data_IF_553693036955
#
_entry.id   IF_553693036955
#
_cell.length_a   1.000
_cell.length_b   1.000
_cell.length_c   1.000
_cell.angle_alpha   90.00
_cell.angle_beta   90.00
_cell.angle_gamma   90.00
#
_symmetry.space_group_name_H-M   'P 1'
#
loop_
_entity.id
_entity.type
_entity.pdbx_description
1 polymer ?
#
# COMPACT_ATOMS: atom_id res chain seq x y z
N UNK A 1 0.09 7.47 29.56
CA UNK A 1 -0.81 8.35 29.20
C UNK A 1 -1.24 8.58 27.54
N UNK A 2 -1.95 8.49 26.94
CA UNK A 2 -2.25 8.65 25.53
C UNK A 2 -2.43 10.34 24.94
N UNK A 3 -1.71 10.12 23.75
CA UNK A 3 -1.62 11.49 22.94
C UNK A 3 -3.38 11.92 22.58
N UNK A 4 -3.13 13.26 22.88
CA UNK A 4 -4.26 13.85 22.34
C UNK A 4 -4.01 14.21 20.64
N UNK A 5 -5.32 14.07 20.02
CA UNK A 5 -5.08 14.17 18.76
C UNK A 5 -6.67 14.63 18.31
N UNK A 6 -6.31 15.88 17.13
CA UNK A 6 -7.83 16.14 16.38
C UNK A 6 -8.14 15.26 15.71
N UNK A 7 -9.08 14.49 15.72
CA UNK A 7 -9.67 13.79 14.71
C UNK A 7 -11.09 14.64 14.05
N UNK A 8 -11.01 14.57 12.77
CA UNK A 8 -11.62 15.70 11.84
C UNK A 8 -13.39 14.64 12.00
N UNK A 9 -14.17 15.17 12.09
CA UNK A 9 -15.32 14.45 12.14
C UNK A 9 -16.43 14.89 11.07
N UNK A 10 -16.77 14.22 10.23
CA UNK A 10 -17.38 14.36 8.77
C UNK A 10 -18.76 13.66 8.89
N UNK A 11 -19.69 14.83 8.13
CA UNK A 11 -21.30 14.22 8.05
C UNK A 11 -21.57 14.38 6.64
N UNK A 12 -22.90 13.59 6.28
CA UNK A 12 -23.42 13.26 5.16
C UNK A 12 -24.18 14.77 4.80
N UNK A 13 -23.41 15.46 3.72
CA UNK A 13 -23.96 17.18 3.23
C UNK A 13 -25.74 16.88 3.12
N UNK A 14 -26.36 17.78 3.14
CA UNK A 14 -28.20 17.89 2.81
C UNK A 14 -28.21 19.30 2.22
N UNK A 15 -28.98 19.26 1.32
CA UNK A 15 -29.60 20.23 0.70
C UNK A 15 -30.58 20.07 0.05
N UNK A 16 -31.75 20.95 1.15
CA UNK A 16 -33.28 21.26 0.95
C UNK A 16 -33.91 19.54 1.88
N UNK A 17 -33.03 19.27 2.68
CA UNK A 17 -33.73 17.72 3.22
C UNK A 17 -33.23 16.54 2.37
N UNK A 18 -32.54 16.57 1.47
CA UNK A 18 -32.06 15.63 0.69
C UNK A 18 -30.70 15.64 0.79
N UNK A 19 -30.07 14.17 0.98
CA UNK A 19 -28.47 14.17 1.02
C UNK A 19 -28.46 14.53 -0.61
N UNK A 20 -27.24 15.00 -0.82
CA UNK A 20 -26.41 15.95 -1.84
C UNK A 20 -25.61 14.20 -2.22
N UNK A 21 -25.88 14.04 -3.17
CA UNK A 21 -24.98 12.89 -4.21
C UNK A 21 -23.92 13.14 -5.07
N UNK A 22 -22.84 12.74 -5.04
CA UNK A 22 -21.56 12.84 -6.37
C UNK A 22 -22.00 12.42 -7.29
N UNK A 23 -21.48 13.03 -8.53
CA UNK A 23 -21.54 12.25 -10.69
C UNK A 23 -21.87 10.26 -10.15
N UNK A 24 -20.78 9.86 -9.13
CA UNK A 24 -21.30 8.68 -9.12
C UNK A 24 -22.62 8.14 -8.02
N UNK A 25 -23.19 9.23 -7.43
CA UNK A 25 -24.50 8.71 -6.66
C UNK A 25 -24.31 8.25 -5.06
N UNK A 26 -22.83 8.57 -4.78
CA UNK A 26 -22.54 8.31 -3.05
C UNK A 26 -22.92 9.71 -2.51
N UNK A 27 -22.97 9.66 -1.33
CA UNK A 27 -23.35 10.61 -0.67
C UNK A 27 -22.04 11.59 -0.27
N UNK A 28 -22.28 12.73 -0.39
CA UNK A 28 -21.07 13.66 -0.36
C UNK A 28 -20.99 14.24 1.40
N UNK A 29 -19.46 13.84 1.94
CA UNK A 29 -19.67 14.62 3.16
C UNK A 29 -18.91 15.72 3.46
N UNK A 30 -19.47 16.44 4.46
CA UNK A 30 -18.62 17.63 4.84
C UNK A 30 -18.12 17.66 6.07
N UNK A 31 -17.32 18.14 6.42
CA UNK A 31 -16.84 18.96 7.39
C UNK A 31 -17.52 19.24 8.39
N UNK A 32 -17.76 18.78 9.90
CA UNK A 32 -18.86 19.16 10.52
C UNK A 32 -17.70 19.69 11.71
N UNK A 33 -16.62 19.19 11.95
CA UNK A 33 -15.68 20.26 12.82
C UNK A 33 -14.67 18.64 12.91
N UNK A 34 -14.07 19.12 14.57
CA UNK A 34 -13.05 18.40 15.15
C UNK A 34 -13.32 17.81 16.32
N UNK A 35 -13.16 16.26 16.75
CA UNK A 35 -13.24 15.99 18.23
C UNK A 35 -11.82 15.64 18.48
N UNK A 36 -11.33 15.50 20.12
CA UNK A 36 -10.15 15.26 20.46
C UNK A 36 -10.37 13.48 21.02
N UNK A 37 -9.29 12.90 19.98
CA UNK A 37 -9.10 11.41 20.25
C UNK A 37 -8.17 11.41 21.17
N UNK A 38 -7.94 10.45 22.06
CA UNK A 38 -6.74 9.68 21.89
C UNK A 38 -6.07 8.50 21.68
N UNK A 39 -4.69 9.06 21.59
CA UNK A 39 -3.89 7.57 20.96
C UNK A 39 -2.68 7.16 21.68
N UNK A 40 -2.72 5.79 21.71
CA UNK A 40 -1.59 5.51 22.53
C UNK A 40 -0.33 5.19 21.86
N UNK A 41 1.10 5.17 22.13
CA UNK A 41 2.02 4.05 21.80
C UNK A 41 1.67 2.57 22.05
N UNK A 42 2.31 1.75 20.63
CA UNK A 42 2.49 0.52 21.19
C UNK A 42 2.50 -0.12 22.54
N UNK A 43 4.04 -0.16 23.14
CA UNK A 43 4.15 -0.58 24.31
C UNK A 43 3.29 0.07 25.23
N UNK A 44 2.08 0.89 25.11
CA UNK A 44 0.69 1.75 26.43
C UNK A 44 -0.07 0.41 26.34
N UNK A 45 -0.37 -0.39 24.99
CA UNK A 45 -1.04 -1.10 25.07
C UNK A 45 -0.79 -2.74 25.94
N UNK A 46 -1.59 -3.25 26.51
CA UNK A 46 -2.16 -4.78 26.80
C UNK A 46 -1.17 -5.31 26.14
N UNK A 47 -0.31 -6.67 26.17
CA UNK A 47 0.01 -7.41 25.48
C UNK A 47 1.03 -6.75 24.44
N UNK A 48 1.41 -5.58 24.14
CA UNK A 48 1.85 -5.52 22.92
C UNK A 48 3.07 -5.89 22.33
N UNK A 49 4.11 -6.78 22.74
CA UNK A 49 4.69 -7.86 22.57
C UNK A 49 3.91 -8.87 21.87
N UNK A 50 2.47 -8.66 21.34
CA UNK A 50 1.88 -9.99 20.44
C UNK A 50 1.35 -8.82 19.28
N UNK A 51 1.32 -7.72 19.18
CA UNK A 51 1.14 -7.29 17.81
C UNK A 51 2.21 -6.82 17.00
N UNK A 52 1.43 -6.87 15.62
CA UNK A 52 2.30 -6.94 14.85
C UNK A 52 3.54 -6.17 15.39
N UNK A 53 4.72 -6.73 14.67
CA UNK A 53 6.35 -5.93 14.97
C UNK A 53 6.11 -4.89 13.79
N UNK A 54 6.30 -3.88 13.75
CA UNK A 54 6.26 -2.78 12.70
C UNK A 54 7.43 -3.04 11.88
N UNK A 55 6.94 -3.04 10.26
CA UNK A 55 7.92 -3.91 9.21
C UNK A 55 9.30 -3.15 9.10
N UNK A 56 9.84 -4.03 9.29
CA UNK A 56 11.48 -4.15 9.25
C UNK A 56 12.19 -3.26 8.22
N UNK A 57 12.78 -2.57 8.07
CA UNK A 57 13.34 -2.49 6.73
C UNK A 57 14.23 -3.42 6.33
N UNK A 58 14.60 -4.08 4.70
CA UNK A 58 15.73 -5.12 4.89
C UNK A 58 16.73 -5.40 4.93
N UNK A 59 17.35 -4.29 4.79
CA UNK A 59 18.76 -3.68 5.60
C UNK A 59 19.79 -4.76 4.21
N UNK A 60 19.73 -4.93 3.50
CA UNK A 60 20.10 -5.77 2.13
C UNK A 60 20.48 -4.78 1.38
N UNK A 61 21.93 -5.00 0.81
CA UNK A 61 22.59 -3.43 -0.34
C UNK A 61 23.19 -4.93 -1.57
N UNK A 62 22.00 -5.22 -2.22
CA UNK A 62 22.26 -6.26 -3.29
C UNK A 62 23.21 -5.87 -4.43
N UNK A 63 24.04 -5.92 -4.67
CA UNK A 63 25.68 -5.63 -5.32
C UNK A 63 25.13 -5.30 -6.68
N UNK A 64 23.63 -5.65 -7.34
CA UNK A 64 23.35 -5.24 -8.52
C UNK A 64 21.85 -4.46 -8.02
N UNK A 65 21.87 -3.47 -7.15
CA UNK A 65 20.41 -2.24 -6.95
C UNK A 65 20.77 -1.92 -8.55
N UNK A 66 21.61 -0.93 -8.83
CA UNK A 66 21.31 -0.20 -9.86
C UNK A 66 20.89 -1.05 -11.03
N UNK A 67 21.68 -2.17 -11.66
CA UNK A 67 21.22 -2.87 -12.61
C UNK A 67 19.57 -3.50 -12.21
N UNK A 68 18.58 -3.66 -11.61
CA UNK A 68 17.85 -4.31 -11.66
C UNK A 68 17.17 -3.02 -11.24
N UNK A 69 17.38 -1.98 -10.61
CA UNK A 69 16.96 -1.02 -10.87
C UNK A 69 16.19 -0.46 -12.34
N UNK A 70 17.67 -0.77 -13.11
CA UNK A 70 17.10 0.15 -15.25
C UNK A 70 16.13 -0.78 -15.26
N UNK A 71 16.47 -2.44 -15.01
CA UNK A 71 15.66 -3.25 -16.00
C UNK A 71 14.24 -3.52 -15.15
N UNK A 72 13.89 -3.25 -13.94
CA UNK A 72 12.23 -2.45 -13.26
C UNK A 72 11.59 -1.74 -14.37
N UNK A 73 12.63 -0.77 -14.02
CA UNK A 73 12.30 0.89 -15.01
C UNK A 73 12.19 0.45 -16.60
N UNK A 74 12.74 -0.44 -17.86
CA UNK A 74 12.52 -0.52 -18.81
C UNK A 74 10.96 -1.95 -18.75
N UNK A 75 11.10 -2.52 -17.83
CA UNK A 75 9.56 -3.34 -17.34
C UNK A 75 8.69 -2.50 -17.75
N UNK A 76 8.73 -1.39 -17.11
CA UNK A 76 7.54 -0.39 -16.42
C UNK A 76 7.32 0.26 -17.09
N UNK A 77 6.25 0.61 -18.06
CA UNK A 77 5.50 0.88 -18.87
C UNK A 77 4.55 2.49 -18.73
N UNK A 78 5.59 2.94 -17.52
CA UNK A 78 4.98 4.30 -16.83
C UNK A 78 6.51 4.75 -16.58
N UNK A 79 6.64 6.11 -16.08
CA UNK A 79 7.66 7.19 -15.73
C UNK A 79 7.86 6.65 -14.54
N UNK A 80 9.22 6.72 -13.70
CA UNK A 80 9.27 6.41 -12.59
C UNK A 80 9.94 7.67 -12.22
N UNK A 81 9.94 8.43 -11.12
CA UNK A 81 10.14 9.74 -10.72
C UNK A 81 11.05 9.03 -9.52
N UNK A 82 12.21 10.00 -9.01
CA UNK A 82 12.47 9.86 -7.48
C UNK A 82 12.29 11.16 -6.82
N UNK A 83 11.45 11.51 -5.56
CA UNK A 83 11.62 12.71 -4.71
C UNK A 83 11.43 12.08 -3.01
N UNK A 84 11.93 13.23 -2.35
CA UNK A 84 11.30 12.95 -1.25
C UNK A 84 9.87 12.68 -0.44
N UNK A 85 9.83 11.46 0.19
CA UNK A 85 8.28 11.45 0.61
C UNK A 85 7.93 10.78 2.06
N UNK A 86 7.06 11.17 2.41
CA UNK A 86 6.34 10.28 3.54
C UNK A 86 6.23 9.13 3.53
N UNK A 87 6.05 8.20 2.12
CA UNK A 87 5.86 6.87 1.87
C UNK A 87 6.80 6.29 0.85
N UNK A 88 7.19 5.03 0.69
CA UNK A 88 8.18 4.31 0.24
C UNK A 88 7.84 4.50 -1.12
N UNK A 89 6.55 4.21 -1.69
CA UNK A 89 6.63 4.89 -2.93
C UNK A 89 4.84 5.01 -3.44
N UNK A 90 4.47 4.74 -4.41
CA UNK A 90 3.02 5.16 -4.88
C UNK A 90 3.09 4.95 -6.18
N UNK A 91 1.68 4.77 -7.08
CA UNK A 91 1.61 4.74 -8.66
C UNK A 91 0.69 5.72 -8.46
N UNK A 92 0.76 6.64 -9.41
CA UNK A 92 -0.44 7.25 -9.69
C UNK A 92 -0.93 7.56 -10.99
N UNK A 93 -1.95 6.62 -11.39
CA UNK A 93 -3.03 6.27 -12.52
C UNK A 93 -3.09 7.95 -13.18
N UNK A 94 -3.21 8.73 -12.69
CA UNK A 94 -3.82 10.32 -13.52
C UNK A 94 -1.98 10.59 -14.03
N UNK A 95 -1.29 11.04 -12.93
CA UNK A 95 0.05 10.80 -13.63
C UNK A 95 0.64 9.74 -14.69
N UNK A 96 0.39 8.62 -14.77
CA UNK A 96 1.09 7.66 -15.44
C UNK A 96 2.44 7.74 -14.54
N UNK A 97 2.96 7.71 -13.13
CA UNK A 97 3.91 7.77 -12.97
C UNK A 97 3.94 7.33 -11.28
N UNK A 98 5.33 6.07 -11.40
CA UNK A 98 5.85 5.58 -10.01
C UNK A 98 6.34 6.83 -9.74
N UNK A 99 6.13 7.11 -7.88
CA UNK A 99 7.11 7.82 -7.47
C UNK A 99 7.46 6.90 -6.44
N UNK A 100 9.33 7.02 -6.41
CA UNK A 100 9.69 6.60 -5.26
C UNK A 100 10.35 7.00 -4.47
N UNK A 101 10.29 7.25 -3.24
CA UNK A 101 11.35 8.09 -1.54
C UNK A 101 12.82 7.93 -2.16
N UNK A 102 13.11 8.94 -2.41
CA UNK A 102 14.84 9.23 -2.70
C UNK A 102 15.96 8.87 -1.48
N UNK A 103 14.94 8.87 -0.62
CA UNK A 103 15.48 7.68 0.63
C UNK A 103 15.80 6.61 0.79
N UNK A 104 14.83 5.93 -0.08
CA UNK A 104 15.12 4.11 0.17
C UNK A 104 16.95 3.54 -0.58
N UNK A 105 17.10 2.66 -0.35
CA UNK A 105 17.98 1.91 -0.70
C UNK A 105 18.25 0.68 -0.97
N UNK A 106 19.05 -0.06 -1.52
CA UNK A 106 19.32 -1.58 -1.51
C UNK A 106 17.96 -2.29 -2.24
N UNK A 107 17.84 -2.97 -1.03
CA UNK A 107 16.37 -3.96 -1.38
C UNK A 107 15.57 -3.38 -0.83
N UNK A 108 15.07 -2.25 -0.12
CA UNK A 108 14.20 -1.70 0.15
C UNK A 108 13.20 -0.87 -0.90
N UNK A 109 14.43 -0.25 -1.80
CA UNK A 109 14.42 0.41 -3.45
C UNK A 109 13.81 -0.45 -4.11
N UNK A 110 14.62 -1.80 -4.17
CA UNK A 110 13.80 -2.74 -5.22
C UNK A 110 12.62 -3.12 -4.48
N UNK A 111 12.08 -3.42 -4.09
CA UNK A 111 11.37 -4.23 -3.32
C UNK A 111 10.15 -3.15 -3.95
N UNK A 112 10.15 -1.95 -3.04
CA UNK A 112 8.79 -0.96 -3.00
C UNK A 112 8.97 -0.49 -4.88
N UNK A 113 9.52 -0.77 -5.51
CA UNK A 113 9.65 -0.31 -7.23
C UNK A 113 8.88 -1.58 -7.66
N UNK A 114 9.07 -2.67 -7.67
CA UNK A 114 8.35 -3.89 -7.93
C UNK A 114 7.08 -3.96 -7.79
N UNK A 115 6.51 -3.66 -6.39
CA UNK A 115 5.31 -3.32 -5.72
C UNK A 115 4.44 -2.33 -6.33
N UNK A 116 5.42 -1.32 -6.44
CA UNK A 116 4.43 0.24 -7.71
C UNK A 116 4.20 -0.36 -9.13
N UNK A 117 5.45 -1.24 -9.55
CA UNK A 117 5.33 -1.84 -10.84
C UNK A 117 4.36 -2.63 -10.92
N UNK A 118 4.01 -3.46 -10.22
CA UNK A 118 2.80 -4.37 -10.08
C UNK A 118 1.24 -3.49 -10.24
N UNK A 119 1.40 -2.71 -8.94
CA UNK A 119 0.14 -1.64 -9.18
C UNK A 119 0.06 -0.66 -10.72
N UNK A 120 1.20 -0.60 -10.98
CA UNK A 120 1.10 -0.06 -12.29
C UNK A 120 0.75 -0.51 -14.10
N UNK A 121 0.87 -2.35 -13.50
CA UNK A 121 0.39 -3.04 -14.34
C UNK A 121 -0.88 -3.76 -14.19
N UNK A 122 -1.60 -4.01 -12.92
CA UNK A 122 -2.73 -4.79 -12.63
C UNK A 122 -3.78 -3.93 -12.07
N UNK A 123 -3.48 -2.52 -11.60
CA UNK A 123 -4.33 -1.58 -10.78
C UNK A 123 -5.06 -0.44 -11.54
N UNK A 124 -4.67 -0.25 -12.76
CA UNK A 124 -4.64 1.34 -13.37
C UNK A 124 -5.80 1.97 -12.92
N UNK A 125 -6.69 1.00 -13.54
CA UNK A 125 -8.41 1.26 -13.56
C UNK A 125 -8.81 1.57 -12.35
N UNK A 126 -8.19 0.93 -11.21
CA UNK A 126 -8.70 0.86 -9.97
C UNK A 126 -9.15 2.04 -9.32
N UNK A 127 -10.77 1.96 -8.56
CA UNK A 127 -11.14 2.72 -7.78
C UNK A 127 -11.08 2.10 -6.80
N UNK A 128 -10.60 1.71 -6.03
CA UNK A 128 -10.42 1.36 -4.57
C UNK A 128 -9.52 1.95 -3.57
N UNK A 129 -10.26 2.57 -2.90
CA UNK A 129 -9.63 3.58 -1.77
C UNK A 129 -9.34 2.98 -0.65
N UNK A 130 -8.08 3.10 0.07
CA UNK A 130 -8.18 2.38 1.52
C UNK A 130 -9.12 2.21 2.30
N UNK A 131 -8.86 0.87 3.03
CA UNK A 131 -10.23 0.04 3.83
C UNK A 131 -11.40 -0.38 2.59
N UNK A 132 -11.13 -0.28 1.43
CA UNK A 132 -12.21 -1.07 0.38
C UNK A 132 -11.61 -2.87 0.63
N UNK A 133 -12.00 -3.57 0.59
CA UNK A 133 -11.61 -5.07 0.33
C UNK A 133 -11.25 -5.18 -1.13
N UNK A 134 -11.53 -4.75 -1.70
CA UNK A 134 -10.82 -4.77 -3.47
C UNK A 134 -9.18 -3.76 -3.31
N UNK A 135 -9.22 -2.95 -2.36
CA UNK A 135 -8.05 -2.18 -1.82
C UNK A 135 -6.85 -3.36 -1.14
N UNK A 136 -7.39 -4.04 -0.40
CA UNK A 136 -6.91 -5.34 0.33
C UNK A 136 -5.91 -6.35 -0.92
N UNK A 137 -7.15 -6.60 -2.01
CA UNK A 137 -6.68 -7.89 -2.69
C UNK A 137 -5.64 -7.03 -3.74
N UNK A 138 -5.52 -5.86 -3.66
CA UNK A 138 -4.57 -4.87 -4.68
C UNK A 138 -3.49 -5.29 -3.65
N UNK A 139 -3.35 -4.88 -2.46
CA UNK A 139 -2.33 -4.95 -1.48
C UNK A 139 -1.72 -6.33 -1.42
N UNK A 140 -2.62 -7.01 -1.69
CA UNK A 140 -1.99 -8.54 -1.53
C UNK A 140 -1.44 -9.26 -2.96
N UNK A 141 -1.79 -8.80 -3.73
CA UNK A 141 -1.14 -8.65 -5.43
C UNK A 141 -0.03 -8.36 -5.61
N UNK A 142 0.05 -6.83 -4.96
CA UNK A 142 0.94 -6.52 -5.08
C UNK A 142 2.75 -6.54 -4.55
N UNK A 143 1.91 -7.04 -3.52
CA UNK A 143 3.31 -7.60 -2.02
C UNK A 143 3.47 -8.92 -2.47
N UNK A 144 2.48 -9.99 -2.87
CA UNK A 144 2.67 -11.09 -3.13
C UNK A 144 3.90 -11.42 -4.62
N UNK A 145 3.23 -10.34 -5.20
CA UNK A 145 4.24 -10.37 -6.19
C UNK A 145 6.03 -9.89 -6.26
N UNK A 146 5.90 -8.63 -5.28
CA UNK A 146 7.62 -7.95 -4.93
C UNK A 146 8.06 -9.02 -4.57
N UNK A 147 7.41 -9.83 -3.51
CA UNK A 147 7.95 -10.88 -2.81
C UNK A 147 8.33 -11.84 -3.87
N UNK A 148 7.90 -12.35 -5.01
CA UNK A 148 8.11 -13.37 -5.63
C UNK A 148 9.33 -12.82 -6.79
N UNK A 149 9.66 -12.13 -7.35
CA UNK A 149 10.47 -11.19 -8.11
C UNK A 149 11.47 -10.88 -7.48
N UNK A 150 11.60 -10.30 -5.91
CA UNK A 150 12.53 -10.26 -5.43
C UNK A 150 13.73 -11.50 -5.03
N UNK A 151 13.07 -12.33 -4.44
CA UNK A 151 13.35 -13.62 -4.20
C UNK A 151 14.20 -14.43 -4.98
N UNK A 152 13.65 -14.04 -6.83
CA UNK A 152 14.48 -14.65 -7.91
C UNK A 152 15.91 -14.06 -8.07
N UNK A 153 16.08 -12.76 -7.49
CA UNK A 153 17.26 -11.77 -7.35
C UNK A 153 18.07 -12.08 -5.96
N UNK A 154 17.76 -13.13 -5.22
CA UNK A 154 18.45 -13.35 -3.64
C UNK A 154 18.26 -12.46 -2.95
N UNK A 155 17.25 -11.26 -3.27
CA UNK A 155 16.61 -10.29 -2.19
C UNK A 155 15.62 -10.80 -0.95
N UNK A 156 15.77 -11.70 -0.10
CA UNK A 156 14.60 -11.79 0.99
C UNK A 156 14.02 -11.30 1.78
N UNK A 157 12.94 -10.88 1.48
CA UNK A 157 11.81 -10.23 1.76
C UNK A 157 10.65 -10.47 3.03
N UNK A 158 10.81 -11.72 3.09
CA UNK A 158 9.75 -12.76 3.78
C UNK A 158 9.39 -11.93 5.14
N UNK A 159 10.59 -11.27 5.63
CA UNK A 159 10.27 -10.95 7.18
C UNK A 159 9.01 -9.47 7.15
N UNK A 160 9.27 -8.53 5.93
CA UNK A 160 8.50 -7.80 5.45
C UNK A 160 7.18 -8.08 4.78
N UNK A 161 7.49 -8.98 4.18
CA UNK A 161 5.97 -9.48 3.19
C UNK A 161 4.92 -10.14 4.40
N UNK A 162 5.41 -10.92 4.80
CA UNK A 162 4.80 -11.71 6.22
C UNK A 162 3.90 -10.41 7.29
N UNK A 163 4.67 -9.86 7.81
CA UNK A 163 4.26 -8.92 8.69
C UNK A 163 3.50 -7.97 7.96
N UNK A 164 3.25 -7.16 6.68
CA UNK A 164 2.67 -6.49 5.95
C UNK A 164 1.47 -6.91 5.34
N UNK A 165 1.06 -8.61 4.80
CA UNK A 165 0.24 -9.01 4.41
C UNK A 165 -0.69 -9.49 5.50
N UNK A 166 -0.37 -9.96 6.78
CA UNK A 166 -1.14 -10.11 7.91
C UNK A 166 -1.38 -8.68 8.83
N UNK A 167 -0.99 -7.82 8.22
CA UNK A 167 -1.96 -6.46 8.69
C UNK A 167 -3.17 -6.31 7.94
N UNK A 168 -2.98 -7.28 6.64
CA UNK A 168 -4.56 -7.14 5.93
C UNK A 168 -5.79 -7.70 6.16
N UNK A 169 -5.55 -8.43 6.95
CA UNK A 169 -7.12 -9.59 7.61
C UNK A 169 -7.33 -10.29 6.43
N UNK A 170 -6.13 -11.20 5.51
CA UNK A 170 -6.18 -11.94 4.74
C UNK A 170 -7.26 -13.37 5.24
N UNK A 171 -7.70 -13.08 6.34
CA UNK A 171 -8.75 -13.89 7.15
C UNK A 171 -10.53 -13.78 6.49
N UNK A 172 -10.44 -12.53 6.04
CA UNK A 172 -11.55 -12.06 5.16
C UNK A 172 -11.99 -12.32 3.83
N UNK A 173 -10.79 -12.80 2.95
CA UNK A 173 -10.72 -13.23 1.77
C UNK A 173 -10.93 -14.51 1.31
N UNK A 174 -12.36 -14.87 0.57
CA UNK A 174 -12.49 -15.91 -0.01
C UNK A 174 -11.59 -17.14 -0.72
N UNK A 175 -11.89 -17.99 -0.47
CA UNK A 175 -11.03 -19.12 -1.55
C UNK A 175 -11.08 -18.38 -3.03
N UNK A 176 -12.24 -18.20 -3.43
CA UNK A 176 -12.12 -17.71 -5.36
C UNK A 176 -11.51 -16.45 -5.49
N UNK A 177 -11.65 -15.35 -4.42
CA UNK A 177 -10.54 -14.56 -4.33
C UNK A 177 -9.40 -14.59 -4.48
N UNK A 178 -8.89 -15.63 -3.96
CA UNK A 178 -7.72 -15.64 -3.33
C UNK A 178 -6.98 -16.65 -4.81
N UNK A 179 -7.57 -17.19 -5.25
CA UNK A 179 -7.57 -17.90 -6.61
C UNK A 179 -7.18 -16.88 -7.85
N UNK A 180 -8.03 -15.78 -8.03
CA UNK A 180 -7.86 -14.54 -8.98
C UNK A 180 -6.84 -13.88 -8.65
N UNK A 181 -6.02 -13.67 -7.37
CA UNK A 181 -5.25 -12.99 -6.75
C UNK A 181 -3.87 -13.94 -7.29
N UNK A 182 -3.85 -15.41 -6.94
CA UNK A 182 -2.85 -16.52 -7.42
C UNK A 182 -2.88 -16.35 -9.08
N UNK A 183 -3.31 -16.14 -10.19
CA UNK A 183 -3.56 -15.94 -10.96
C UNK A 183 -2.64 -14.64 -11.62
N UNK A 184 -3.33 -13.59 -11.23
CA UNK A 184 -2.95 -12.23 -11.36
C UNK A 184 -0.89 -12.14 -10.72
N UNK A 185 -1.19 -12.91 -9.88
CA UNK A 185 0.50 -13.25 -9.13
C UNK A 185 1.23 -13.66 -10.65
N UNK A 186 0.89 -14.97 -10.66
CA UNK A 186 1.60 -15.88 -11.61
C UNK A 186 1.36 -14.92 -13.42
N UNK A 187 0.22 -14.41 -13.37
CA UNK A 187 1.15 -13.52 -14.95
C UNK A 187 2.35 -12.51 -15.14
N UNK A 188 1.79 -11.81 -13.60
CA UNK A 188 2.92 -10.36 -13.60
C UNK A 188 4.30 -10.58 -12.93
N UNK A 189 4.66 -11.93 -11.81
CA UNK A 189 5.66 -12.09 -11.77
C UNK A 189 6.62 -12.93 -12.72
#
# INVERSE_FOLDING_TARGET
>A
HGYKILMPNFRNKYENGKPVLDEKGKKVQELKGFSIGTVFEDKQLVEYENLPKQVEYLNQDPNNTKDLFMALSEVSEVKIGLKPLEVDGFYSPQDKCIFINANLHGADLIHTLIHEVTHSKLHTKSEAIFGDKQYTLQELEAESTAYIVANNYDIDTSKYTIGYLNSWGLDKISNEELQGVMENIQKTA
#
